data_IF_605849361406
#
_entry.id   IF_605849361406
#
_cell.length_a   1.000
_cell.length_b   1.000
_cell.length_c   1.000
_cell.angle_alpha   90.00
_cell.angle_beta   90.00
_cell.angle_gamma   90.00
#
_symmetry.space_group_name_H-M   'P 1'
#
loop_
_entity.id
_entity.type
_entity.pdbx_description
1 polymer ?
#
# COMPACT_ATOMS: atom_id res chain seq x y z
N UNK A 1 -15.03 10.24 -34.50
CA UNK A 1 -14.74 9.71 -33.49
C UNK A 1 -14.99 9.89 -32.26
N UNK A 2 -14.56 11.57 -31.76
CA UNK A 2 -14.92 12.19 -30.85
C UNK A 2 -16.45 11.74 -30.08
N UNK A 3 -17.73 11.82 -31.11
CA UNK A 3 -18.77 11.52 -30.87
C UNK A 3 -19.30 9.90 -30.22
N UNK A 4 -18.82 8.85 -30.80
CA UNK A 4 -18.59 7.68 -30.28
C UNK A 4 -17.51 7.48 -29.30
N UNK A 5 -16.70 8.20 -29.11
CA UNK A 5 -16.19 7.76 -27.94
C UNK A 5 -16.89 8.94 -26.08
N UNK A 6 -17.58 9.91 -26.93
CA UNK A 6 -18.53 10.42 -25.96
C UNK A 6 -19.26 9.24 -25.76
N UNK A 7 -20.52 8.75 -26.38
CA UNK A 7 -21.40 7.91 -26.71
C UNK A 7 -21.08 6.47 -25.44
N UNK A 8 -19.78 6.15 -26.23
CA UNK A 8 -19.30 5.34 -25.31
C UNK A 8 -19.10 5.06 -23.76
N UNK A 9 -18.73 6.59 -23.62
CA UNK A 9 -17.72 6.99 -22.40
C UNK A 9 -19.20 7.27 -21.52
N UNK A 10 -20.63 7.62 -21.94
CA UNK A 10 -21.57 7.81 -21.41
C UNK A 10 -22.59 6.60 -21.10
N UNK A 11 -22.73 5.71 -22.11
CA UNK A 11 -23.11 4.43 -21.90
C UNK A 11 -22.20 3.33 -21.03
N UNK A 12 -21.14 3.86 -20.73
CA UNK A 12 -19.90 2.99 -19.86
C UNK A 12 -20.37 3.31 -18.38
N UNK A 13 -20.93 4.78 -18.15
CA UNK A 13 -21.03 5.54 -17.13
C UNK A 13 -22.14 5.08 -16.78
N UNK A 14 -23.40 4.60 -17.45
CA UNK A 14 -24.74 4.20 -17.38
C UNK A 14 -24.27 3.12 -16.74
N UNK A 15 -23.99 1.92 -17.33
CA UNK A 15 -23.34 1.25 -17.37
C UNK A 15 -23.13 0.70 -15.84
N UNK A 16 -21.76 1.49 -15.92
CA UNK A 16 -21.09 1.30 -14.00
C UNK A 16 -22.13 2.31 -12.93
N UNK A 17 -23.16 3.04 -13.09
CA UNK A 17 -24.03 3.74 -12.26
C UNK A 17 -25.33 2.74 -11.79
N UNK A 18 -25.61 1.94 -12.61
CA UNK A 18 -26.32 0.40 -12.50
C UNK A 18 -25.68 -0.57 -11.49
N UNK A 19 -24.03 -0.73 -11.73
CA UNK A 19 -23.68 -1.69 -10.81
C UNK A 19 -24.18 -1.61 -9.44
N UNK A 20 -24.37 -3.17 -8.65
CA UNK A 20 -24.08 -2.93 -7.05
C UNK A 20 -23.19 -2.29 -6.95
N UNK A 21 -22.77 -1.80 -5.43
CA UNK A 21 -21.83 -0.82 -5.30
C UNK A 21 -20.91 -1.59 -4.61
N UNK A 22 -20.53 -2.87 -4.13
CA UNK A 22 -19.17 -3.71 -4.36
C UNK A 22 -18.44 -3.78 -5.39
N UNK A 23 -19.73 -3.96 -6.74
CA UNK A 23 -18.64 -4.15 -7.62
C UNK A 23 -18.00 -2.83 -8.49
N UNK A 24 -18.90 -1.91 -8.34
CA UNK A 24 -18.18 -0.69 -8.54
C UNK A 24 -16.79 -0.15 -7.05
N UNK A 25 -17.35 -0.28 -6.48
CA UNK A 25 -15.73 0.16 -5.79
C UNK A 25 -14.67 -1.04 -6.13
N UNK A 26 -14.70 -2.28 -6.76
CA UNK A 26 -13.59 -2.83 -7.32
C UNK A 26 -13.13 -1.85 -8.67
N UNK A 27 -13.69 -1.94 -9.29
CA UNK A 27 -14.21 -1.54 -10.81
C UNK A 27 -12.80 0.15 -10.10
N UNK A 28 -13.67 0.46 -9.53
CA UNK A 28 -13.25 2.08 -9.35
C UNK A 28 -11.67 1.96 -8.94
N UNK A 29 -11.58 0.51 -7.58
CA UNK A 29 -10.21 0.26 -7.05
C UNK A 29 -9.25 -0.16 -8.12
N UNK A 30 -9.61 -0.96 -9.05
CA UNK A 30 -8.49 -1.98 -10.14
C UNK A 30 -8.35 -0.18 -10.64
N UNK A 31 -9.22 0.05 -11.30
CA UNK A 31 -8.97 1.58 -12.07
C UNK A 31 -7.69 2.89 -11.41
N UNK A 32 -7.98 2.95 -10.54
CA UNK A 32 -7.20 3.51 -9.85
C UNK A 32 -5.95 2.87 -9.47
N UNK A 33 -5.35 1.47 -9.80
CA UNK A 33 -4.24 0.71 -9.22
C UNK A 33 -3.73 0.46 -10.82
N UNK A 34 -4.80 1.34 -11.92
CA UNK A 34 -4.01 1.73 -13.51
C UNK A 34 -3.69 -0.07 -14.11
N UNK A 35 -4.99 -0.62 -13.34
CA UNK A 35 -5.75 -1.98 -14.03
C UNK A 35 -4.35 -3.03 -13.59
N UNK A 36 -3.47 -2.79 -12.19
CA UNK A 36 -2.41 -3.30 -11.72
C UNK A 36 -1.10 -3.34 -13.10
N UNK A 37 -0.47 -2.06 -13.13
CA UNK A 37 -0.15 -2.17 -14.59
C UNK A 37 -0.30 -2.51 -15.64
N UNK A 38 -1.75 -3.14 -16.01
CA UNK A 38 -2.15 -3.91 -17.58
C UNK A 38 -2.52 -2.61 -18.20
N UNK A 39 -2.59 -1.02 -17.63
CA UNK A 39 -3.20 -0.22 -18.49
C UNK A 39 -2.07 1.15 -18.17
N UNK A 40 -1.76 1.94 -19.38
CA UNK A 40 -1.13 3.05 -19.53
C UNK A 40 -1.39 4.09 -18.27
N UNK A 41 -0.69 4.82 -17.56
CA UNK A 41 -0.97 5.81 -16.64
C UNK A 41 -1.89 6.59 -17.03
N UNK A 42 -1.48 7.59 -18.20
CA UNK A 42 -2.24 8.24 -19.05
C UNK A 42 -2.76 7.63 -20.39
N UNK A 43 -3.76 8.04 -20.78
CA UNK A 43 -5.18 7.43 -21.40
C UNK A 43 -5.45 9.05 -22.83
N UNK A 44 -5.28 9.46 -23.13
CA UNK A 44 -5.97 10.75 -23.98
C UNK A 44 -5.87 11.63 -22.99
N UNK A 45 -4.24 12.05 -22.35
CA UNK A 45 -3.83 13.15 -21.73
C UNK A 45 -5.26 13.29 -20.49
N UNK A 46 -5.55 12.25 -19.98
CA UNK A 46 -6.28 12.14 -18.43
C UNK A 46 -5.45 10.67 -18.02
N UNK A 47 -4.95 11.48 -16.89
CA UNK A 47 -4.47 10.36 -15.88
C UNK A 47 -5.61 9.12 -15.35
N UNK A 48 -5.36 7.62 -15.78
CA UNK A 48 -6.34 7.04 -15.61
C UNK A 48 -6.66 6.48 -13.95
N UNK A 49 -5.51 6.80 -13.12
CA UNK A 49 -6.15 7.42 -11.46
C UNK A 49 -7.27 8.40 -11.24
N UNK A 50 -7.05 9.27 -12.20
CA UNK A 50 -8.42 10.73 -12.12
C UNK A 50 -9.59 9.35 -12.28
N UNK A 51 -9.75 9.04 -13.41
CA UNK A 51 -10.91 8.33 -14.04
C UNK A 51 -11.55 7.47 -12.58
N UNK A 52 -10.80 6.64 -12.16
CA UNK A 52 -11.08 5.58 -11.09
C UNK A 52 -11.41 6.22 -9.47
N UNK A 53 -10.68 7.38 -9.33
CA UNK A 53 -11.14 8.26 -8.04
C UNK A 53 -12.34 8.95 -8.46
N UNK A 54 -13.12 9.41 -9.69
CA UNK A 54 -14.48 9.76 -9.95
C UNK A 54 -15.51 8.70 -9.54
N UNK A 55 -14.71 7.37 -10.39
CA UNK A 55 -15.71 6.54 -9.95
C UNK A 55 -15.85 6.19 -9.09
N UNK A 56 -14.64 6.07 -8.05
CA UNK A 56 -14.80 5.65 -6.61
C UNK A 56 -15.82 6.80 -5.49
N UNK A 57 -15.83 8.26 -6.20
CA UNK A 57 -16.34 9.22 -5.79
C UNK A 57 -18.04 8.85 -5.60
N UNK A 58 -18.15 8.39 -7.43
CA UNK A 58 -19.81 8.46 -7.56
C UNK A 58 -20.14 7.27 -6.60
N UNK A 59 -19.12 5.99 -6.50
CA UNK A 59 -19.79 4.65 -5.59
C UNK A 59 -19.99 5.07 -4.68
N UNK A 60 -19.00 6.04 -3.52
CA UNK A 60 -19.46 6.81 -2.42
C UNK A 60 -20.31 7.82 -2.48
N UNK A 61 -20.92 8.42 -2.91
CA UNK A 61 -22.31 9.34 -3.12
C UNK A 61 -23.42 8.59 -2.86
N UNK A 62 -23.35 7.14 -3.92
CA UNK A 62 -24.31 6.19 -3.86
C UNK A 62 -24.26 5.60 -2.36
N UNK A 63 -23.19 5.14 -1.67
CA UNK A 63 -22.98 4.44 -0.73
C UNK A 63 -23.65 5.55 0.74
N UNK A 64 -23.30 6.62 0.31
CA UNK A 64 -23.82 8.17 1.22
C UNK A 64 -25.33 8.13 1.23
N UNK A 65 -25.66 8.31 -0.24
CA UNK A 65 -27.62 8.08 -0.56
C UNK A 65 -28.20 6.87 0.34
N UNK A 66 -27.68 6.20 0.34
CA UNK A 66 -28.37 4.53 0.66
C UNK A 66 -28.91 4.12 2.38
N UNK A 67 -27.99 5.02 2.94
CA UNK A 67 -28.59 4.95 4.71
C UNK A 67 -27.69 5.55 5.65
N UNK A 68 -28.91 5.73 6.42
CA UNK A 68 -28.62 6.94 7.99
C UNK A 68 -27.15 6.51 8.76
N UNK A 69 -26.18 7.85 9.23
CA UNK A 69 -25.02 7.51 10.21
C UNK A 69 -24.45 6.23 10.31
N UNK A 70 -23.31 6.15 9.57
CA UNK A 70 -22.70 4.95 10.07
C UNK A 70 -22.23 5.10 11.12
N UNK A 71 -21.95 4.48 12.39
CA UNK A 71 -22.06 4.89 13.75
C UNK A 71 -20.23 4.94 13.86
N UNK A 72 -19.75 6.26 14.79
CA UNK A 72 -18.32 6.34 15.01
C UNK A 72 -18.04 5.61 15.30
N UNK A 73 -16.75 5.22 14.62
CA UNK A 73 -15.48 4.36 15.48
C UNK A 73 -14.84 4.93 16.89
N UNK A 74 -14.78 4.03 17.96
CA UNK A 74 -14.17 4.70 18.70
C UNK A 74 -12.77 4.09 18.87
N UNK A 75 -12.05 3.19 17.70
CA UNK A 75 -11.32 2.77 17.49
C UNK A 75 -9.85 3.74 16.99
N UNK A 76 -9.16 3.89 17.97
CA UNK A 76 -7.98 4.49 18.19
C UNK A 76 -7.38 5.03 17.13
N UNK A 77 -6.94 4.43 16.05
CA UNK A 77 -6.64 4.71 15.10
C UNK A 77 -7.33 4.86 13.43
N UNK A 78 -8.57 4.52 13.94
CA UNK A 78 -9.43 5.51 13.02
C UNK A 78 -9.82 6.72 13.96
N UNK A 79 -9.87 6.96 14.15
CA UNK A 79 -9.40 8.39 14.99
C UNK A 79 -8.66 9.61 14.29
N UNK A 80 -7.43 8.33 15.04
CA UNK A 80 -6.22 9.52 14.18
C UNK A 80 -6.22 9.45 12.31
N UNK A 81 -6.90 8.20 12.18
CA UNK A 81 -6.85 8.92 10.39
C UNK A 81 -7.91 10.02 10.24
N UNK A 82 -9.10 10.35 11.18
CA UNK A 82 -9.67 11.20 10.64
C UNK A 82 -8.76 12.48 10.90
N UNK A 83 -8.66 12.67 12.15
CA UNK A 83 -7.23 13.90 12.67
C UNK A 83 -6.44 13.69 11.00
N UNK A 84 -5.82 12.69 10.71
CA UNK A 84 -4.96 13.15 9.77
C UNK A 84 -5.74 13.66 7.87
N UNK A 85 -6.62 13.01 7.70
CA UNK A 85 -7.48 13.62 6.84
C UNK A 85 -7.72 15.17 7.19
N UNK A 86 -8.54 15.47 8.64
CA UNK A 86 -8.41 17.02 8.86
C UNK A 86 -7.15 17.86 8.44
N UNK A 87 -5.93 17.01 8.68
CA UNK A 87 -4.56 17.75 8.91
C UNK A 87 -4.24 17.73 7.41
N UNK A 88 -4.53 17.35 6.74
CA UNK A 88 -4.14 17.31 5.36
C UNK A 88 -4.95 18.11 4.55
N UNK A 89 -6.30 18.09 4.87
CA UNK A 89 -7.66 19.47 4.45
C UNK A 89 -7.14 20.63 4.63
N UNK A 90 -6.86 20.80 6.05
CA UNK A 90 -5.88 22.22 6.37
C UNK A 90 -4.49 22.66 5.71
N UNK A 91 -3.48 21.72 5.71
CA UNK A 91 -2.41 21.85 4.58
C UNK A 91 -2.51 22.14 2.66
N UNK A 92 -3.89 21.98 2.62
CA UNK A 92 -4.44 22.00 1.03
C UNK A 92 -4.86 23.76 1.13
N UNK A 93 -5.57 23.85 2.45
CA UNK A 93 -6.41 25.16 2.64
C UNK A 93 -5.18 26.17 2.55
N UNK A 94 -3.84 25.92 3.35
CA UNK A 94 -2.88 26.19 3.87
C UNK A 94 -2.02 26.93 2.04
N UNK A 95 -2.17 25.54 1.76
CA UNK A 95 -1.31 25.87 0.41
C UNK A 95 -1.71 27.03 -0.23
N UNK A 96 -2.86 27.03 -0.23
CA UNK A 96 -3.62 28.47 -1.22
C UNK A 96 -4.14 29.60 -0.73
N UNK A 97 -4.26 29.48 0.85
CA UNK A 97 -4.58 30.52 0.82
C UNK A 97 -3.82 31.47 1.77
N UNK A 98 -2.42 30.62 1.95
CA UNK A 98 -0.94 31.23 2.93
C UNK A 98 -0.15 31.31 2.25
N UNK A 99 0.04 30.05 1.34
CA UNK A 99 1.31 30.04 0.91
C UNK A 99 1.08 30.83 -0.48
N UNK A 100 -0.26 30.98 -1.12
CA UNK A 100 -1.02 31.92 -2.67
C UNK A 100 -0.37 30.48 -3.80
N UNK A 101 -0.74 29.03 -3.78
CA UNK A 101 -0.05 28.33 -4.41
C UNK A 101 -1.01 28.23 -5.56
N UNK A 102 -1.16 27.68 -7.02
CA UNK A 102 -2.01 28.19 -7.99
C UNK A 102 -3.22 26.66 -7.46
N UNK A 103 -4.80 26.78 -7.05
CA UNK A 103 -5.57 26.09 -6.74
C UNK A 103 -5.56 24.59 -7.63
N UNK A 104 -5.71 24.73 -8.69
CA UNK A 104 -5.53 23.46 -9.36
C UNK A 104 -4.38 23.04 -9.45
N UNK A 105 -3.76 23.12 -9.32
CA UNK A 105 -1.62 22.55 -9.04
C UNK A 105 -1.85 21.82 -7.36
N UNK A 106 -2.80 22.27 -6.89
CA UNK A 106 -2.29 22.02 -5.48
C UNK A 106 -3.31 21.18 -5.10
N UNK A 107 -4.54 20.84 -5.50
CA UNK A 107 -6.04 19.53 -5.76
C UNK A 107 -4.95 18.88 -6.54
N UNK A 108 -4.36 18.80 -7.71
CA UNK A 108 -3.03 17.94 -8.19
C UNK A 108 -2.31 16.87 -7.67
N UNK A 109 -1.69 18.09 -6.77
CA UNK A 109 -0.45 17.69 -6.13
C UNK A 109 -0.94 16.93 -4.85
N UNK A 110 -2.27 17.29 -4.34
CA UNK A 110 -3.07 16.26 -2.84
C UNK A 110 -3.46 15.29 -3.41
N UNK A 111 -4.14 15.25 -4.77
CA UNK A 111 -5.26 14.68 -4.92
C UNK A 111 -4.94 12.82 -4.18
N UNK A 112 -3.67 12.19 -4.88
CA UNK A 112 -3.64 11.03 -4.05
C UNK A 112 -3.43 10.63 -2.98
N UNK A 113 -2.87 11.64 -1.94
CA UNK A 113 -2.67 11.25 -0.50
C UNK A 113 -4.09 11.51 -0.14
N UNK A 114 -4.74 12.88 -0.07
CA UNK A 114 -6.11 12.66 -0.07
C UNK A 114 -6.69 11.78 0.02
N UNK A 115 -7.39 12.03 -1.29
CA UNK A 115 -8.41 10.75 -1.66
C UNK A 115 -7.64 9.19 -1.61
N UNK A 116 -6.80 8.92 -1.72
CA UNK A 116 -6.13 7.60 -1.47
C UNK A 116 -6.75 7.64 0.13
N UNK A 117 -6.33 7.89 1.26
CA UNK A 117 -6.55 8.27 2.58
C UNK A 117 -8.19 8.00 2.85
N UNK A 118 -8.73 9.25 2.09
CA UNK A 118 -10.35 8.62 2.46
C UNK A 118 -10.78 7.27 1.39
N UNK A 119 -10.77 6.55 0.62
CA UNK A 119 -10.71 5.80 0.22
C UNK A 119 -11.22 4.48 1.05
N UNK A 120 -10.10 4.24 2.81
CA UNK A 120 -10.22 3.42 3.75
C UNK A 120 -11.93 3.67 4.14
N UNK A 121 -12.52 5.06 4.12
CA UNK A 121 -13.82 5.11 4.74
C UNK A 121 -14.95 4.47 3.46
N UNK A 122 -14.39 4.80 2.38
CA UNK A 122 -15.55 3.99 1.42
C UNK A 122 -15.17 2.41 1.12
N UNK A 123 -14.53 1.62 1.67
CA UNK A 123 -14.15 0.32 1.78
C UNK A 123 -15.05 0.26 3.42
N UNK A 124 -14.66 1.26 4.61
CA UNK A 124 -15.08 0.79 5.53
C UNK A 124 -16.77 0.72 5.71
N UNK A 125 -17.06 2.09 4.87
CA UNK A 125 -18.61 1.65 4.90
C UNK A 125 -19.17 0.68 3.74
N UNK A 126 -18.96 0.03 2.40
CA UNK A 126 -18.80 -0.90 1.73
C UNK A 126 -19.05 -1.95 3.15
N UNK A 127 -18.04 -2.59 3.36
CA UNK A 127 -18.28 -3.59 4.68
C UNK A 127 -18.97 -3.80 5.96
N UNK A 128 -19.53 -2.34 5.79
CA UNK A 128 -20.69 -2.14 7.19
C UNK A 128 -22.03 -2.34 6.57
N UNK A 129 -22.30 -2.21 5.40
CA UNK A 129 -23.36 -2.07 4.41
C UNK A 129 -23.32 -3.81 3.94
N UNK A 130 -22.69 -4.23 3.03
CA UNK A 130 -22.88 -5.50 2.33
C UNK A 130 -21.77 -6.47 3.63
N UNK A 131 -22.35 -7.21 3.74
CA UNK A 131 -22.03 -8.69 4.56
C UNK A 131 -20.74 -9.16 3.80
N UNK A 132 -21.13 -9.24 2.59
CA UNK A 132 -20.42 -10.16 1.30
C UNK A 132 -19.66 -9.60 0.82
N UNK A 133 -19.52 -8.39 1.00
CA UNK A 133 -18.49 -7.27 0.08
C UNK A 133 -17.22 -7.51 0.22
N UNK A 134 -16.27 -7.88 1.50
CA UNK A 134 -15.18 -8.33 1.76
C UNK A 134 -14.15 -9.74 1.44
N UNK A 135 -15.24 -10.64 1.36
CA UNK A 135 -15.28 -12.07 0.67
C UNK A 135 -15.33 -11.80 -0.55
N UNK A 136 -15.95 -11.02 -1.31
CA UNK A 136 -16.20 -10.71 -2.77
C UNK A 136 -15.09 -10.35 -3.41
N UNK A 137 -14.49 -8.93 -2.05
CA UNK A 137 -13.40 -8.28 -2.54
C UNK A 137 -12.15 -8.98 -2.66
N UNK A 138 -11.81 -9.46 -1.57
CA UNK A 138 -10.25 -10.43 -1.27
C UNK A 138 -10.56 -11.48 -2.26
N UNK A 139 -11.47 -12.20 -2.89
CA UNK A 139 -11.80 -13.20 -3.92
C UNK A 139 -11.22 -12.58 -5.38
N UNK A 140 -12.09 -11.84 -5.80
CA UNK A 140 -11.66 -11.16 -7.25
C UNK A 140 -10.05 -10.63 -6.75
N UNK A 141 -9.57 -10.01 -6.05
CA UNK A 141 -8.26 -10.06 -6.21
C UNK A 141 -7.38 -10.79 -6.27
N UNK A 142 -7.72 -11.97 -5.70
CA UNK A 142 -6.76 -13.49 -5.27
C UNK A 142 -6.56 -13.70 -6.88
N UNK A 143 -8.02 -13.80 -7.45
CA UNK A 143 -7.95 -14.66 -8.63
C UNK A 143 -7.16 -13.00 -9.70
N UNK A 144 -7.57 -11.79 -9.78
CA UNK A 144 -6.78 -10.99 -10.63
C UNK A 144 -5.44 -11.53 -10.21
N UNK A 145 -4.64 -11.39 -9.61
CA UNK A 145 -3.15 -11.56 -8.78
C UNK A 145 -2.76 -12.95 -9.43
N UNK A 146 -3.13 -14.16 -9.12
CA UNK A 146 -3.54 -15.47 -9.56
C UNK A 146 -3.13 -15.25 -11.21
N UNK A 147 -4.05 -14.59 -11.78
CA UNK A 147 -4.26 -14.57 -13.35
C UNK A 147 -2.65 -13.82 -13.68
N UNK A 148 -2.41 -12.49 -13.03
CA UNK A 148 -1.00 -11.61 -13.29
C UNK A 148 0.39 -11.99 -13.05
N UNK A 149 0.53 -13.33 -12.34
CA UNK A 149 1.41 -14.03 -11.59
C UNK A 149 2.38 -14.51 -12.54
N UNK A 150 1.45 -15.83 -13.16
CA UNK A 150 1.89 -16.42 -14.65
C UNK A 150 2.51 -15.58 -15.50
N UNK A 151 1.74 -14.32 -16.05
CA UNK A 151 1.86 -13.15 -16.90
C UNK A 151 2.84 -13.02 -16.79
N UNK A 152 3.16 -12.27 -15.62
CA UNK A 152 4.92 -11.57 -15.13
C UNK A 152 5.90 -12.58 -15.12
N UNK A 153 5.83 -13.97 -14.67
CA UNK A 153 6.94 -14.40 -15.07
C UNK A 153 7.17 -14.93 -16.31
N UNK A 154 6.43 -14.96 -17.02
CA UNK A 154 6.42 -15.36 -18.57
C UNK A 154 7.42 -14.31 -19.32
N UNK A 155 6.64 -12.80 -18.97
CA UNK A 155 7.33 -11.64 -19.31
C UNK A 155 8.76 -11.55 -18.90
N UNK A 156 9.24 -12.19 -18.01
CA UNK A 156 10.72 -12.11 -17.17
C UNK A 156 11.16 -13.26 -18.23
N UNK A 157 10.51 -14.31 -18.29
CA UNK A 157 11.07 -15.18 -18.94
C UNK A 157 11.62 -14.60 -21.31
N UNK A 158 10.70 -14.28 -21.45
CA UNK A 158 10.46 -14.29 -22.45
C UNK A 158 11.42 -13.00 -23.06
N UNK A 159 11.64 -11.57 -21.72
CA UNK A 159 12.02 -10.80 -22.04
C UNK A 159 11.43 -9.64 -23.27
N UNK A 160 10.34 -9.63 -23.31
CA UNK A 160 9.41 -9.01 -23.73
C UNK A 160 7.99 -8.72 -22.76
N UNK A 161 7.43 -7.10 -23.05
CA UNK A 161 6.15 -7.01 -22.78
C UNK A 161 4.67 -7.93 -23.51
N UNK A 162 4.65 -9.11 -22.62
CA UNK A 162 3.03 -9.37 -22.93
C UNK A 162 1.75 -8.82 -23.17
N UNK A 163 1.68 -7.95 -21.57
CA UNK A 163 1.02 -6.37 -21.57
C UNK A 163 1.21 -5.32 -21.01
N UNK A 164 0.57 -4.45 -21.43
CA UNK A 164 1.12 -3.44 -21.98
C UNK A 164 0.86 -2.87 -20.07
N UNK A 165 2.54 -2.02 -19.84
CA UNK A 165 2.86 -1.84 -18.71
C UNK A 165 2.98 -2.46 -17.04
N UNK A 166 3.20 -3.66 -17.41
CA UNK A 166 3.80 -5.35 -16.49
C UNK A 166 5.55 -4.62 -16.40
N UNK A 167 6.03 -4.05 -17.65
CA UNK A 167 7.59 -3.87 -17.76
C UNK A 167 8.26 -2.22 -17.79
N UNK A 168 8.95 -2.16 -16.97
CA UNK A 168 10.35 -1.32 -17.37
C UNK A 168 11.61 -1.58 -17.00
N UNK A 169 12.50 -2.05 -17.40
CA UNK A 169 14.23 -1.93 -17.02
C UNK A 169 14.58 -0.92 -17.74
N UNK A 170 15.09 0.27 -16.87
CA UNK A 170 15.97 1.03 -17.48
C UNK A 170 17.70 1.01 -16.88
N UNK A 171 18.43 0.82 -17.63
CA UNK A 171 19.87 0.17 -17.46
C UNK A 171 19.75 -0.77 -16.53
N UNK A 172 19.56 -2.06 -17.10
CA UNK A 172 19.62 -3.34 -15.86
C UNK A 172 19.27 -2.83 -14.61
N UNK A 173 18.26 -1.97 -14.05
CA UNK A 173 18.20 -1.93 -12.90
C UNK A 173 16.25 -1.87 -12.81
N UNK A 174 15.67 -2.32 -11.98
CA UNK A 174 14.38 -2.45 -11.96
C UNK A 174 14.08 -1.68 -10.75
N UNK A 175 13.36 -0.17 -11.27
CA UNK A 175 13.17 0.69 -10.78
C UNK A 175 12.04 0.94 -9.96
N UNK A 176 10.62 0.06 -10.05
CA UNK A 176 9.24 0.38 -9.99
C UNK A 176 8.81 -1.03 -9.52
N UNK A 177 8.40 -1.46 -8.42
CA UNK A 177 7.89 -2.57 -8.00
C UNK A 177 6.27 -2.81 -8.66
N UNK A 178 5.94 -3.57 -9.22
CA UNK A 178 4.59 -4.23 -9.83
C UNK A 178 3.48 -3.92 -9.32
N UNK A 179 2.67 -3.18 -9.27
CA UNK A 179 1.69 -2.37 -8.77
C UNK A 179 0.44 -3.28 -7.72
N UNK A 180 0.87 -4.90 -7.91
CA UNK A 180 -0.41 -5.81 -7.83
C UNK A 180 0.62 -6.73 -6.93
N UNK A 181 2.20 -6.51 -6.28
CA UNK A 181 2.59 -6.91 -5.65
C UNK A 181 2.31 -6.69 -4.39
N UNK A 182 1.47 -5.76 -3.91
CA UNK A 182 1.40 -5.58 -2.67
C UNK A 182 0.26 -6.56 -2.31
N UNK A 183 -0.81 -6.55 -3.11
CA UNK A 183 -1.91 -7.21 -3.04
C UNK A 183 -1.58 -9.35 -3.09
N UNK A 184 -0.37 -9.19 -3.74
CA UNK A 184 -0.05 -10.65 -4.05
C UNK A 184 0.60 -10.79 -2.22
N UNK A 185 1.38 -9.88 -1.63
CA UNK A 185 2.34 -10.38 -0.64
C UNK A 185 1.17 -10.16 0.67
N UNK A 186 0.02 -9.80 0.46
CA UNK A 186 -0.94 -9.94 1.42
C UNK A 186 -1.79 -11.13 1.59
N UNK A 187 -2.14 -11.99 0.28
CA UNK A 187 -2.14 -13.65 0.09
C UNK A 187 -1.28 -14.22 0.34
N UNK A 188 0.14 -13.74 0.62
CA UNK A 188 1.28 -14.59 1.03
C UNK A 188 1.64 -14.80 2.10
N UNK A 189 1.43 -13.84 2.80
CA UNK A 189 1.01 -13.57 4.18
C UNK A 189 0.00 -14.25 5.01
N UNK A 190 -1.14 -14.54 4.26
CA UNK A 190 -2.42 -15.35 4.83
C UNK A 190 -1.89 -16.67 4.67
N UNK A 191 -1.42 -17.24 3.68
CA UNK A 191 -1.28 -18.36 3.35
C UNK A 191 0.19 -19.13 4.73
N UNK A 192 1.24 -18.32 4.46
CA UNK A 192 1.77 -18.57 5.26
C UNK A 192 1.63 -18.97 6.33
N UNK A 193 0.52 -17.65 7.30
CA UNK A 193 0.74 -17.95 8.62
C UNK A 193 -0.72 -19.32 8.58
N UNK A 194 -1.17 -19.62 7.91
CA UNK A 194 -1.99 -21.04 7.60
C UNK A 194 -1.04 -22.36 7.97
N UNK A 195 0.34 -22.00 7.03
CA UNK A 195 1.46 -23.33 6.79
C UNK A 195 1.90 -23.21 8.17
N UNK A 196 2.38 -22.36 8.94
CA UNK A 196 2.61 -22.43 10.43
C UNK A 196 2.56 -22.73 11.30
N UNK A 197 0.97 -22.48 11.48
CA UNK A 197 -0.17 -23.32 12.44
C UNK A 197 -0.95 -24.21 11.67
N UNK A 198 0.05 -24.93 11.12
CA UNK A 198 -0.25 -26.41 9.91
C UNK A 198 -2.09 -26.46 10.29
N UNK A 199 -3.04 -25.15 9.07
CA UNK A 199 -4.05 -25.05 9.17
C UNK A 199 -4.13 -26.09 7.15
N UNK A 200 -5.03 -26.41 7.12
CA UNK A 200 -5.50 -26.94 5.70
C UNK A 200 -4.75 -25.68 4.36
N UNK A 201 -4.14 -25.97 3.85
CA UNK A 201 -4.28 -25.67 2.66
C UNK A 201 -4.20 -26.38 1.12
N UNK A 202 -4.51 -25.68 0.51
CA UNK A 202 -5.11 -25.90 -0.74
C UNK A 202 -4.32 -26.27 -1.76
N UNK A 203 -3.82 -26.74 -2.75
CA UNK A 203 -2.80 -26.81 -3.98
C UNK A 203 -2.66 -25.90 -4.56
N UNK A 204 -3.70 -24.78 -4.87
CA UNK A 204 -3.49 -23.55 -5.90
C UNK A 204 -2.88 -22.32 -4.72
N UNK A 205 -3.40 -22.83 -3.56
CA UNK A 205 -2.45 -21.75 -2.66
C UNK A 205 -1.14 -22.12 -2.63
N UNK A 206 -0.49 -23.57 -2.61
CA UNK A 206 0.75 -23.36 -2.64
C UNK A 206 1.51 -22.82 -4.09
N UNK A 207 1.07 -23.31 -5.15
CA UNK A 207 1.16 -22.51 -6.55
C UNK A 207 1.51 -20.86 -6.18
N UNK A 208 0.25 -20.21 -5.88
CA UNK A 208 0.57 -18.99 -6.12
C UNK A 208 1.65 -18.47 -4.88
N UNK A 209 2.06 -19.49 -4.00
CA UNK A 209 3.23 -18.44 -3.37
C UNK A 209 3.92 -19.24 -3.83
N UNK A 210 4.58 -20.20 -4.51
CA UNK A 210 5.56 -20.60 -5.26
C UNK A 210 6.03 -18.99 -6.17
N UNK A 211 4.80 -19.19 -7.14
CA UNK A 211 5.15 -17.88 -8.07
C UNK A 211 5.30 -16.46 -7.60
N UNK A 212 4.42 -16.25 -6.64
CA UNK A 212 4.97 -15.16 -5.59
C UNK A 212 6.33 -14.90 -5.18
N UNK A 213 6.79 -15.90 -4.49
CA UNK A 213 8.25 -15.98 -4.33
C UNK A 213 9.58 -15.60 -5.24
N UNK A 214 9.16 -16.60 -6.63
CA UNK A 214 9.91 -16.48 -7.65
C UNK A 214 9.82 -15.14 -8.05
N UNK A 215 8.69 -14.82 -8.33
CA UNK A 215 8.25 -13.14 -8.77
C UNK A 215 8.78 -12.17 -7.81
N UNK A 216 9.25 -12.04 -6.73
CA UNK A 216 9.45 -11.57 -5.24
C UNK A 216 10.83 -11.50 -5.46
N UNK A 217 11.77 -12.97 -5.81
CA UNK A 217 13.06 -13.14 -5.75
C UNK A 217 13.85 -12.25 -7.06
N UNK A 218 12.93 -12.36 -8.38
CA UNK A 218 13.04 -11.73 -9.92
C UNK A 218 13.26 -10.15 -9.48
N UNK A 219 12.02 -9.56 -8.94
CA UNK A 219 11.91 -7.82 -9.01
C UNK A 219 12.42 -7.71 -7.53
N UNK A 220 12.82 -7.77 -6.84
CA UNK A 220 12.82 -6.63 -5.16
C UNK A 220 14.40 -6.47 -5.23
N UNK A 221 14.28 -5.41 -4.41
CA UNK A 221 15.56 -4.66 -3.98
C UNK A 221 16.46 -5.11 -2.76
N UNK A 222 17.43 -4.35 -2.92
CA UNK A 222 18.16 -4.65 -1.29
C UNK A 222 17.12 -4.39 -0.25
N UNK A 223 16.91 -3.17 0.20
CA UNK A 223 15.81 -2.71 1.46
C UNK A 223 14.39 -3.77 1.58
N UNK A 224 14.15 -4.32 0.75
CA UNK A 224 12.77 -4.67 -0.06
C UNK A 224 12.88 -6.30 0.94
N UNK A 225 13.91 -7.51 0.52
CA UNK A 225 14.31 -8.28 1.31
C UNK A 225 14.22 -8.03 2.87
N UNK A 226 14.85 -7.29 3.49
CA UNK A 226 14.97 -7.16 4.87
C UNK A 226 13.68 -6.77 5.56
N UNK A 227 12.90 -6.01 4.94
CA UNK A 227 11.53 -5.61 5.10
C UNK A 227 10.99 -6.72 4.94
N UNK A 228 10.49 -7.55 4.09
CA UNK A 228 9.92 -9.26 4.33
C UNK A 228 10.09 -9.69 5.16
N UNK A 229 11.63 -9.73 5.63
CA UNK A 229 12.11 -10.92 6.47
C UNK A 229 12.04 -10.52 7.92
N UNK A 230 11.84 -8.92 7.82
CA UNK A 230 11.49 -8.55 9.11
C UNK A 230 10.06 -8.69 10.01
N UNK A 231 9.62 -8.73 8.80
CA UNK A 231 7.55 -9.07 8.82
C UNK A 231 7.54 -9.82 8.83
N UNK A 232 7.94 -11.33 8.70
CA UNK A 232 7.75 -12.94 8.54
C UNK A 232 8.47 -12.75 10.14
N UNK A 233 9.72 -12.61 10.43
CA UNK A 233 10.08 -12.27 12.01
C UNK A 233 8.72 -11.54 12.75
N UNK A 234 7.92 -10.80 12.66
CA UNK A 234 6.93 -10.51 13.75
C UNK A 234 6.15 -11.42 13.01
N UNK A 235 5.66 -12.02 12.05
CA UNK A 235 4.70 -13.12 12.21
C UNK A 235 4.86 -14.41 12.84
N UNK A 236 5.89 -14.60 13.05
CA UNK A 236 6.68 -16.12 13.60
C UNK A 236 6.66 -15.16 15.22
N UNK A 237 7.23 -14.30 16.14
CA UNK A 237 7.09 -13.85 17.07
C UNK A 237 5.46 -13.42 17.63
N UNK A 238 4.41 -12.97 16.69
CA UNK A 238 3.13 -13.03 16.86
C UNK A 238 2.23 -14.09 17.30
N UNK A 239 2.67 -15.51 16.42
CA UNK A 239 1.87 -16.34 16.33
C UNK A 239 2.60 -17.41 17.73
N UNK A 240 4.02 -17.11 17.95
CA UNK A 240 4.35 -17.91 19.58
C UNK A 240 3.55 -17.37 20.37
N UNK A 241 3.58 -15.70 20.98
CA UNK A 241 2.87 -14.94 22.00
C UNK A 241 1.89 -16.01 22.47
N UNK A 242 0.69 -16.33 21.99
CA UNK A 242 -0.25 -17.22 22.03
C UNK A 242 -1.65 -16.07 22.26
N UNK A 243 -1.05 -14.92 21.55
CA UNK A 243 -1.72 -13.55 20.99
C UNK A 243 -3.54 -14.04 19.97
N UNK A 244 -3.25 -15.48 19.42
CA UNK A 244 -4.07 -16.34 18.49
C UNK A 244 -5.19 -16.84 19.44
N UNK A 245 -6.46 -17.29 18.88
CA UNK A 245 -7.27 -17.69 19.71
C UNK A 245 -6.87 -19.55 19.67
N UNK A 246 -7.51 -19.91 20.83
CA UNK A 246 -6.95 -21.02 21.20
C UNK A 246 -6.77 -22.46 20.13
N UNK A 247 -7.20 -22.63 19.03
CA UNK A 247 -6.99 -23.23 17.83
C UNK A 247 -6.36 -23.37 17.15
N UNK A 248 -5.66 -21.99 17.19
CA UNK A 248 -4.35 -21.33 15.76
C UNK A 248 -3.24 -21.27 16.88
N UNK A 249 -2.06 -22.09 16.58
CA UNK A 249 -0.80 -22.28 17.50
C UNK A 249 -0.25 -22.25 16.68
N UNK A 250 1.40 -21.67 16.55
CA UNK A 250 2.10 -21.70 15.69
C UNK A 250 2.65 -23.29 16.09
N UNK A 251 2.83 -24.09 14.83
CA UNK A 251 3.56 -25.40 15.07
C UNK A 251 4.65 -25.25 14.50
N UNK A 252 5.81 -26.13 16.14
CA UNK A 252 7.47 -25.68 16.63
C UNK A 252 7.76 -27.10 15.31
N UNK A 253 7.25 -27.53 15.07
CA UNK A 253 7.95 -28.85 13.78
C UNK A 253 7.94 -27.95 12.37
N UNK A 254 6.95 -27.11 12.19
CA UNK A 254 7.04 -26.28 10.92
C UNK A 254 7.39 -25.41 10.31
N UNK A 255 7.68 -24.16 12.18
CA UNK A 255 8.29 -23.24 11.66
C UNK A 255 9.90 -23.29 11.40
N UNK A 256 10.86 -23.92 12.45
CA UNK A 256 12.02 -24.68 11.73
C UNK A 256 12.31 -25.02 10.74
N UNK A 257 11.08 -26.24 9.83
CA UNK A 257 11.55 -26.81 8.92
C UNK A 257 11.22 -25.79 7.67
N UNK A 258 10.57 -24.29 7.75
CA UNK A 258 10.13 -23.02 6.67
C UNK A 258 11.82 -22.17 6.69
N UNK A 259 11.59 -22.30 8.25
CA UNK A 259 13.68 -21.64 8.28
C UNK A 259 14.99 -22.46 7.51
N UNK A 260 14.63 -23.21 7.78
CA UNK A 260 15.69 -24.14 6.98
C UNK A 260 15.17 -24.48 5.68
N UNK A 261 14.13 -24.36 4.98
CA UNK A 261 14.12 -24.80 3.67
C UNK A 261 14.12 -22.71 3.08
N UNK A 262 13.99 -21.98 3.63
CA UNK A 262 14.23 -20.46 3.83
C UNK A 262 16.06 -20.18 3.74
N UNK A 263 16.62 -20.63 4.73
CA UNK A 263 18.08 -20.60 4.21
C UNK A 263 18.62 -21.78 3.49
N UNK A 264 18.43 -23.22 3.08
CA UNK A 264 18.68 -24.12 2.23
C UNK A 264 18.33 -23.29 0.92
N UNK A 265 17.29 -22.40 0.55
CA UNK A 265 16.54 -22.04 -0.83
C UNK A 265 17.47 -20.93 -1.20
N UNK A 266 17.89 -20.18 -0.13
CA UNK A 266 18.93 -19.12 -0.42
C UNK A 266 20.24 -19.42 -0.28
N UNK A 267 20.34 -20.82 0.10
CA UNK A 267 22.00 -21.00 -0.02
C UNK A 267 21.79 -21.60 -1.55
N UNK A 268 21.15 -22.19 -2.47
CA UNK A 268 21.38 -22.72 -3.15
C UNK A 268 20.39 -21.31 -4.44
N UNK A 269 20.44 -20.13 -4.28
CA UNK A 269 20.52 -19.62 -4.93
C UNK A 269 22.27 -19.24 -4.57
N UNK A 270 22.30 -18.49 -3.71
CA UNK A 270 23.75 -18.92 -3.36
C UNK A 270 24.88 -19.19 -4.29
N UNK A 271 24.70 -20.23 -4.51
CA UNK A 271 25.68 -21.80 -5.49
C UNK A 271 25.03 -21.67 -6.60
N UNK A 272 23.71 -20.92 -7.39
CA UNK A 272 23.49 -20.91 -8.46
C UNK A 272 24.01 -20.00 -8.93
N UNK A 273 24.49 -19.22 -8.74
CA UNK A 273 25.72 -17.53 -9.71
C UNK A 273 24.64 -16.79 -9.60
N UNK A 274 23.06 -16.76 -9.37
CA UNK A 274 22.11 -15.59 -9.54
C UNK A 274 21.91 -14.68 -7.73
N UNK A 275 22.32 -15.31 -6.94
CA UNK A 275 22.48 -14.76 -5.98
C UNK A 275 23.84 -13.45 -5.56
N UNK A 276 24.98 -13.83 -6.42
CA UNK A 276 25.82 -12.47 -5.99
C UNK A 276 25.54 -10.84 -6.45
N UNK A 277 24.65 -10.69 -7.05
CA UNK A 277 23.64 -9.90 -7.16
C UNK A 277 22.81 -9.37 -5.68
N UNK A 278 22.08 -10.67 -5.22
CA UNK A 278 21.37 -10.62 -3.93
C UNK A 278 22.40 -10.82 -2.84
N UNK A 279 23.46 -11.56 -2.94
CA UNK A 279 24.92 -11.13 -1.39
C UNK A 279 25.70 -9.97 -1.59
N UNK A 280 25.76 -9.05 -2.55
CA UNK A 280 26.29 -8.02 -2.65
C UNK A 280 25.09 -7.07 -2.27
N UNK A 281 24.20 -7.24 -2.20
CA UNK A 281 23.23 -6.28 -1.97
C UNK A 281 22.71 -6.87 -0.59
N UNK A 282 22.52 -8.29 0.15
CA UNK A 282 22.64 -8.37 2.04
C UNK A 282 23.81 -7.80 2.85
N UNK A 283 25.32 -8.03 1.80
CA UNK A 283 26.29 -7.77 2.63
C UNK A 283 26.38 -6.43 3.04
N UNK A 284 26.25 -5.44 1.69
CA UNK A 284 25.88 -4.58 2.49
C UNK A 284 25.44 -3.46 2.47
N UNK A 285 23.87 -4.42 3.06
CA UNK A 285 22.77 -3.80 3.86
C UNK A 285 23.05 -3.98 5.09
N UNK A 286 23.82 -5.39 5.87
CA UNK A 286 24.42 -5.79 6.91
C UNK A 286 25.60 -5.10 7.81
N UNK A 287 26.44 -4.35 6.61
CA UNK A 287 27.59 -3.50 6.66
C UNK A 287 27.30 -1.84 7.35
N UNK A 288 25.99 -1.89 6.74
CA UNK A 288 25.24 -0.23 7.46
C UNK A 288 24.81 -0.54 8.60
N UNK A 289 24.21 -1.43 9.13
CA UNK A 289 24.08 -1.98 10.43
C UNK A 289 25.29 -2.05 11.50
N UNK A 290 26.35 -2.39 11.00
CA UNK A 290 27.32 -2.55 11.85
C UNK A 290 27.97 -1.42 11.69
N UNK A 291 27.93 -0.62 10.74
CA UNK A 291 29.72 0.68 10.53
C UNK A 291 29.98 1.28 10.13
N UNK A 292 30.72 -0.10 9.39
CA UNK A 292 31.45 -0.18 8.65
C UNK A 292 31.40 0.78 7.62
N UNK A 293 32.53 1.62 7.45
CA UNK A 293 32.43 2.65 5.80
C UNK A 293 33.16 1.63 4.93
N UNK A 294 31.32 1.72 3.55
CA UNK A 294 32.51 1.21 2.67
C UNK A 294 33.03 2.76 1.79
N UNK A 295 34.59 1.99 1.80
CA UNK A 295 34.99 3.09 0.90
C UNK A 295 34.74 3.38 -0.38
N UNK A 296 34.47 4.67 -0.25
CA UNK A 296 34.52 6.03 -1.36
C UNK A 296 34.54 5.11 -2.35
N UNK A 297 32.75 5.29 -3.11
CA UNK A 297 33.43 5.35 -4.85
C UNK A 297 31.89 5.95 -4.70
N UNK A 298 31.88 7.64 -5.77
CA UNK A 298 30.89 8.18 -5.99
C UNK A 298 29.35 7.99 -5.50
N UNK A 299 29.44 8.95 -4.49
CA UNK A 299 27.39 9.39 -3.67
C UNK A 299 26.84 8.71 -4.96
N UNK A 300 26.47 7.26 -4.86
CA UNK A 300 25.02 6.89 -5.56
C UNK A 300 23.82 7.69 -4.80
N UNK A 301 23.08 8.16 -5.27
CA UNK A 301 22.03 8.62 -4.38
C UNK A 301 20.82 7.35 -4.22
N UNK A 302 20.89 6.46 -5.12
CA UNK A 302 20.36 5.30 -5.81
C UNK A 302 20.58 4.57 -3.75
N UNK A 303 21.29 4.55 -3.16
CA UNK A 303 22.00 3.92 -2.15
C UNK A 303 21.22 4.49 -0.48
N UNK A 304 20.87 3.17 0.40
CA UNK A 304 20.25 3.33 1.69
C UNK A 304 20.88 4.86 2.77
N UNK A 305 22.16 5.26 2.23
CA UNK A 305 22.89 6.25 2.81
C UNK A 305 22.54 7.78 1.70
N UNK A 306 22.29 7.60 0.78
CA UNK A 306 22.00 8.60 -0.70
C UNK A 306 20.27 8.84 0.01
N UNK A 307 19.43 7.95 -0.02
CA UNK A 307 18.05 8.11 0.75
C UNK A 307 17.71 8.34 2.11
N UNK A 308 18.79 8.21 2.97
CA UNK A 308 18.70 8.73 4.37
C UNK A 308 18.99 10.46 4.21
N UNK A 309 20.31 10.70 3.24
CA UNK A 309 20.28 11.76 2.55
C UNK A 309 19.49 12.62 2.19
N UNK A 310 18.95 12.54 1.52
CA UNK A 310 17.77 13.10 0.96
C UNK A 310 16.32 13.57 2.01
N UNK A 311 16.41 12.25 2.56
CA UNK A 311 15.54 12.88 4.34
C UNK A 311 15.83 14.05 4.86
N UNK A 312 16.82 13.68 5.69
CA UNK A 312 17.83 14.87 6.01
C UNK A 312 17.68 15.84 6.13
N UNK A 313 18.07 15.94 4.42
CA UNK A 313 17.91 17.53 3.79
C UNK A 313 16.25 18.36 3.87
N UNK A 314 15.67 16.98 3.44
CA UNK A 314 13.93 17.19 3.39
C UNK A 314 13.18 17.88 4.56
N UNK A 315 13.98 16.89 6.04
CA UNK A 315 13.13 17.76 7.03
C UNK A 315 13.78 18.86 7.16
N UNK A 316 15.30 19.30 7.20
CA UNK A 316 16.12 20.64 7.08
C UNK A 316 15.87 21.93 6.51
N UNK A 317 15.05 21.81 5.35
CA UNK A 317 14.51 22.20 4.80
C UNK A 317 13.20 22.77 5.51
N UNK A 318 12.44 21.52 5.47
CA UNK A 318 10.75 22.33 6.89
C UNK A 318 10.99 22.69 7.78
N UNK A 319 12.27 22.37 8.82
CA UNK A 319 12.51 23.04 9.94
C UNK A 319 12.99 24.32 9.96
N UNK A 320 13.64 24.93 8.95
CA UNK A 320 14.17 26.09 8.61
C UNK A 320 12.87 26.99 8.10
N UNK A 321 11.78 26.59 7.55
CA UNK A 321 10.67 27.75 7.38
C UNK A 321 9.28 27.21 7.74
N UNK A 322 8.59 26.29 7.95
CA UNK A 322 7.42 25.96 8.56
C UNK A 322 7.16 24.46 8.89
N UNK A 323 7.74 24.21 10.45
CA UNK A 323 8.09 23.07 10.99
C UNK A 323 6.73 22.43 11.33
N UNK A 324 5.65 23.13 11.28
CA UNK A 324 4.06 22.97 11.43
C UNK A 324 3.05 22.21 10.39
N UNK A 325 3.55 22.95 9.25
CA UNK A 325 2.86 22.65 8.14
C UNK A 325 3.34 22.17 7.32
N UNK A 326 4.76 22.32 7.16
CA UNK A 326 5.91 22.19 5.75
C UNK A 326 5.97 23.31 4.67
N UNK A 327 6.04 22.61 4.07
CA UNK A 327 5.69 23.50 2.62
C UNK A 327 4.17 23.37 1.85
N UNK A 328 3.54 22.80 2.25
CA UNK A 328 1.85 22.46 1.87
C UNK A 328 2.55 21.49 0.63
N UNK A 329 0.89 21.33 0.31
CA UNK A 329 0.70 20.39 -1.46
C UNK A 329 1.11 21.22 -2.55
N UNK A 330 2.43 21.34 -2.75
CA UNK A 330 3.07 22.15 -3.53
C UNK A 330 3.37 21.31 -5.38
N UNK A 331 2.88 21.89 -6.03
CA UNK A 331 2.95 20.70 -7.05
C UNK A 331 4.70 21.06 -7.71
N UNK A 332 5.33 19.86 -8.60
CA UNK A 332 6.12 20.24 -8.67
C UNK A 332 6.93 21.31 -9.84
N UNK A 333 5.83 21.84 -10.93
CA UNK A 333 6.13 23.08 -11.82
C UNK A 333 5.86 23.92 -10.80
N UNK A 334 5.52 24.47 -9.78
CA UNK A 334 5.35 25.71 -8.96
C UNK A 334 6.51 25.65 -7.46
N UNK A 335 6.88 25.43 -7.99
CA UNK A 335 8.48 24.90 -7.13
C UNK A 335 9.19 26.04 -7.06
N UNK A 336 9.49 27.28 -5.68
CA UNK A 336 10.33 28.38 -6.13
C UNK A 336 11.94 27.78 -6.90
N UNK A 337 12.86 28.58 -7.31
CA UNK A 337 13.38 28.50 -7.97
C UNK A 337 14.35 28.51 -6.96
N UNK A 338 14.32 29.43 -5.74
CA UNK A 338 15.08 29.24 -4.58
C UNK A 338 15.35 27.98 -3.95
N UNK A 339 14.18 27.26 -4.12
CA UNK A 339 13.97 26.15 -2.84
C UNK A 339 14.92 24.41 -4.17
N UNK A 340 14.36 25.17 -5.57
CA UNK A 340 15.38 23.53 -6.56
C UNK A 340 16.99 24.04 -6.59
N UNK A 341 17.08 25.57 -6.29
CA UNK A 341 18.83 25.55 -6.04
C UNK A 341 19.33 24.81 -4.95
N UNK A 342 18.09 24.84 -3.65
CA UNK A 342 18.91 24.20 -2.79
C UNK A 342 18.74 22.83 -2.38
N UNK A 343 18.63 22.04 -3.50
CA UNK A 343 17.98 20.32 -2.98
C UNK A 343 19.36 20.16 -3.79
N UNK A 344 19.93 19.03 -2.80
CA UNK A 344 20.98 18.60 -2.90
C UNK A 344 21.28 17.09 -3.55
N UNK A 345 20.19 16.43 -2.65
CA UNK A 345 20.29 15.17 -3.22
C UNK A 345 18.33 14.91 -3.73
N UNK A 346 18.17 13.93 -4.77
CA UNK A 346 16.87 13.71 -4.83
C UNK A 346 17.00 13.09 -6.48
N UNK A 347 16.14 12.49 -7.20
CA UNK A 347 15.20 12.24 -8.34
C UNK A 347 15.30 12.78 -9.58
N UNK A 348 16.14 12.87 -10.62
CA UNK A 348 16.35 13.74 -11.75
C UNK A 348 14.79 14.13 -12.29
N UNK A 349 14.21 15.05 -13.03
CA UNK A 349 13.32 15.73 -13.52
C UNK A 349 12.89 14.79 -14.90
N UNK A 350 12.42 13.77 -15.20
CA UNK A 350 12.98 13.22 -16.78
C UNK A 350 11.00 13.47 -17.67
N UNK A 351 10.97 14.83 -16.97
CA UNK A 351 9.73 15.26 -18.20
C UNK A 351 10.44 15.70 -19.54
N UNK A 352 9.68 15.38 -20.54
CA UNK A 352 9.99 15.54 -22.04
C UNK A 352 10.62 16.87 -22.30
N UNK A 353 10.25 17.86 -21.54
CA UNK A 353 11.03 19.36 -21.54
C UNK A 353 12.67 19.28 -20.63
N UNK A 354 12.69 18.70 -19.61
CA UNK A 354 13.93 18.17 -18.79
C UNK A 354 14.72 17.32 -19.54
N UNK A 355 14.22 16.61 -20.79
CA UNK A 355 14.99 15.81 -21.39
C UNK A 355 15.59 16.13 -22.24
N UNK A 356 15.03 17.19 -22.77
CA UNK A 356 15.43 17.93 -23.96
C UNK A 356 16.53 18.74 -23.59
N UNK A 357 16.52 19.61 -22.65
CA UNK A 357 17.24 20.57 -21.43
C UNK A 357 18.40 19.56 -21.07
N UNK A 358 18.16 18.56 -20.63
CA UNK A 358 19.54 17.10 -20.38
C UNK A 358 19.95 17.54 -21.57
N UNK A 359 19.91 16.76 -22.70
CA UNK A 359 20.61 16.39 -24.10
C UNK A 359 21.05 17.63 -24.61
N UNK A 360 20.64 18.91 -24.23
CA UNK A 360 21.42 19.88 -24.56
C UNK A 360 22.69 20.54 -23.67
N UNK A 361 23.14 19.89 -22.78
CA UNK A 361 23.77 20.36 -21.76
C UNK A 361 23.51 20.62 -20.64
N UNK A 362 22.61 21.25 -20.42
CA UNK A 362 22.41 21.79 -19.35
C UNK A 362 22.14 21.21 -18.17
N UNK A 363 22.62 21.06 -16.60
CA UNK A 363 22.31 20.52 -15.87
C UNK A 363 21.02 20.05 -15.00
N UNK A 364 21.61 18.71 -14.31
CA UNK A 364 20.26 18.26 -13.72
C UNK A 364 19.52 18.59 -13.24
N UNK A 365 18.49 18.98 -12.97
CA UNK A 365 17.50 19.17 -11.65
C UNK A 365 16.93 18.35 -11.01
N UNK A 366 16.61 18.31 -9.39
CA UNK A 366 16.78 17.65 -8.65
C UNK A 366 15.10 17.63 -8.67
N UNK A 367 14.31 16.40 -8.35
CA UNK A 367 13.06 16.80 -8.29
C UNK A 367 12.42 16.94 -6.44
N UNK A 368 11.68 17.82 -6.13
CA UNK A 368 11.29 18.52 -4.86
C UNK A 368 10.55 17.25 -3.88
N UNK A 369 9.49 16.49 -4.48
CA UNK A 369 9.23 15.40 -4.20
C UNK A 369 10.08 14.13 -4.79
N UNK A 370 10.65 13.19 -4.01
CA UNK A 370 11.49 12.25 -4.67
C UNK A 370 10.55 10.75 -4.68
N UNK A 371 10.52 10.51 -5.37
CA UNK A 371 10.01 8.71 -6.19
C UNK A 371 10.36 7.99 -4.87
N UNK A 372 11.33 7.85 -3.79
CA UNK A 372 12.24 6.93 -3.07
C UNK A 372 11.58 6.84 -1.30
N UNK A 373 10.93 8.14 -1.24
CA UNK A 373 10.96 8.31 0.41
C UNK A 373 9.89 8.93 0.65
N UNK A 374 8.87 8.24 0.90
CA UNK A 374 7.51 8.66 1.73
C UNK A 374 7.76 9.23 2.59
N UNK A 375 8.25 9.06 3.62
CA UNK A 375 7.98 9.84 5.05
C UNK A 375 9.03 11.37 5.10
N UNK A 376 9.95 11.33 3.89
CA UNK A 376 10.41 12.69 3.27
C UNK A 376 9.29 13.99 2.72
N UNK A 377 8.31 12.79 1.78
CA UNK A 377 7.08 13.23 1.22
C UNK A 377 5.96 13.65 2.52
N UNK A 378 5.87 13.15 3.20
CA UNK A 378 5.02 13.41 4.32
C UNK A 378 5.44 14.63 4.82
N UNK A 379 7.06 14.41 5.52
CA UNK A 379 7.19 15.94 6.44
C UNK A 379 7.01 17.25 5.10
N UNK A 380 7.62 16.93 4.00
CA UNK A 380 6.95 18.13 2.97
C UNK A 380 6.06 19.00 2.94
N UNK A 381 5.18 17.85 2.83
CA UNK A 381 3.65 18.12 2.87
C UNK A 381 2.76 18.63 3.66
N UNK A 382 3.12 18.17 5.33
CA UNK A 382 2.47 18.00 6.41
C UNK A 382 3.06 18.70 7.29
N UNK A 383 4.29 18.84 7.41
CA UNK A 383 5.19 19.07 8.43
C UNK A 383 5.20 17.91 9.69
N UNK A 384 6.19 18.79 10.69
CA UNK A 384 6.32 17.84 11.78
C UNK A 384 4.72 17.10 12.25
N UNK A 385 3.43 18.17 12.56
CA UNK A 385 2.51 17.76 13.15
C UNK A 385 1.52 16.65 12.28
N UNK A 386 1.87 16.51 10.50
CA UNK A 386 1.57 15.41 10.17
C UNK A 386 2.47 14.48 9.98
N UNK A 387 3.68 14.41 10.40
CA UNK A 387 4.41 13.28 10.42
C UNK A 387 4.30 12.57 11.91
N UNK A 388 4.02 13.52 12.54
CA UNK A 388 3.17 13.02 14.55
C UNK A 388 2.23 12.16 14.04
N UNK A 389 1.12 12.68 13.67
CA UNK A 389 -0.13 11.75 13.16
C UNK A 389 -0.19 10.72 12.78
N UNK A 390 1.19 10.33 11.53
CA UNK A 390 1.23 9.12 10.83
C UNK A 390 1.84 8.31 12.04
N UNK A 391 3.04 8.71 12.53
CA UNK A 391 3.94 7.76 13.80
C UNK A 391 2.63 7.57 15.05
N UNK A 392 1.78 8.60 14.74
CA UNK A 392 0.58 7.77 16.42
C UNK A 392 -0.56 6.99 15.22
N UNK A 393 -0.47 6.95 14.60
CA UNK A 393 -1.65 6.26 13.67
C UNK A 393 -0.70 4.84 13.69
N UNK A 394 0.34 4.32 13.09
CA UNK A 394 0.80 2.99 13.58
C UNK A 394 1.25 3.07 14.64
N UNK A 395 1.00 3.63 15.11
CA UNK A 395 1.60 3.24 17.41
C UNK A 395 0.01 2.49 17.63
N UNK A 396 -1.18 3.41 17.38
CA UNK A 396 -2.05 3.19 17.55
C UNK A 396 -3.07 2.11 17.46
N UNK A 397 -2.43 1.32 16.11
CA UNK A 397 -2.51 0.64 15.16
C UNK A 397 -2.35 -0.76 15.78
N UNK A 398 -1.03 -0.73 16.11
CA UNK A 398 -0.03 -2.31 16.75
C UNK A 398 -0.50 -2.33 17.98
N UNK A 399 -0.54 -1.23 19.01
CA UNK A 399 -1.65 -1.33 19.99
C UNK A 399 -2.76 -1.76 20.08
N UNK A 400 -3.40 -1.13 19.17
CA UNK A 400 -4.93 -1.84 18.90
C UNK A 400 -4.79 -3.33 18.29
N UNK A 401 -4.10 -4.17 17.57
CA UNK A 401 -3.55 -5.33 17.12
C UNK A 401 -3.07 -6.09 18.11
N UNK A 402 -1.94 -5.66 18.91
CA UNK A 402 -1.89 -6.77 20.17
C UNK A 402 -2.94 -6.56 21.53
N UNK A 403 -3.95 -5.74 21.66
CA UNK A 403 -4.53 -5.18 22.52
C UNK A 403 -6.26 -6.52 22.40
N UNK A 404 -6.78 -6.68 20.98
CA UNK A 404 -7.66 -7.40 20.35
C UNK A 404 -7.09 -8.65 19.69
N UNK A 405 -6.13 -8.89 19.54
CA UNK A 405 -5.59 -10.40 18.75
C UNK A 405 -6.15 -11.59 19.83
N UNK A 406 -6.56 -11.87 20.99
CA UNK A 406 -6.94 -12.96 21.17
C UNK A 406 -8.68 -12.72 21.37
N UNK A 407 -9.08 -11.68 21.06
CA UNK A 407 -11.01 -11.80 20.60
C UNK A 407 -11.35 -12.01 19.56
N UNK A 408 -10.46 -11.79 18.31
CA UNK A 408 -10.49 -12.30 16.93
C UNK A 408 -11.47 -13.65 16.62
N UNK A 409 -12.72 -13.61 15.77
CA UNK A 409 -13.03 -15.20 15.44
C UNK A 409 -11.81 -15.75 14.68
N UNK A 410 -11.49 -17.11 14.60
CA UNK A 410 -10.35 -18.09 13.86
C UNK A 410 -10.72 -18.20 12.51
N UNK A 411 -11.84 -17.89 12.16
CA UNK A 411 -12.34 -17.71 9.98
C UNK A 411 -11.77 -16.71 9.69
N UNK A 412 -11.41 -15.64 11.18
CA UNK A 412 -10.85 -14.09 10.36
C UNK A 412 -9.39 -14.04 10.49
N UNK A 413 -8.80 -14.65 11.80
CA UNK A 413 -7.56 -14.50 11.93
C UNK A 413 -6.36 -14.52 11.42
N UNK A 414 -6.21 -14.97 10.34
CA UNK A 414 -5.32 -15.00 9.60
C UNK A 414 -5.86 -14.00 8.21
N UNK A 415 -6.38 -13.50 8.35
CA UNK A 415 -6.64 -12.53 7.03
C UNK A 415 -6.45 -11.27 7.90
N UNK A 416 -6.90 -10.78 9.21
CA UNK A 416 -6.28 -9.91 10.23
C UNK A 416 -5.07 -9.90 10.41
N UNK A 417 -4.29 -10.84 10.40
CA UNK A 417 -2.83 -10.86 10.55
C UNK A 417 -2.18 -10.98 9.29
N UNK A 418 -2.86 -11.22 8.22
CA UNK A 418 -2.13 -10.38 6.87
C UNK A 418 -2.22 -9.01 6.58
N UNK A 419 -2.89 -8.60 6.78
CA UNK A 419 -3.91 -7.04 6.77
C UNK A 419 -2.46 -6.04 7.48
N UNK A 420 -2.50 -6.85 8.99
CA UNK A 420 -1.47 -5.97 9.92
C UNK A 420 -0.48 -6.09 9.22
N UNK A 421 -0.10 -7.02 8.86
CA UNK A 421 1.76 -7.59 8.04
C UNK A 421 2.05 -6.53 6.76
N UNK A 422 0.78 -6.83 6.24
CA UNK A 422 0.92 -5.64 4.64
C UNK A 422 1.12 -4.40 4.79
N UNK A 423 0.27 -3.93 6.10
CA UNK A 423 0.41 -2.60 6.76
C UNK A 423 2.02 -2.51 6.92
N UNK A 424 2.43 -3.10 7.71
CA UNK A 424 4.33 -3.05 8.60
C UNK A 424 4.90 -3.29 7.38
N UNK A 425 4.84 -4.07 6.12
CA UNK A 425 5.63 -3.76 4.76
C UNK A 425 5.78 -2.20 4.49
N UNK A 426 4.23 -1.73 3.92
CA UNK A 426 4.11 -0.63 3.73
C UNK A 426 5.12 0.38 4.66
N UNK A 427 4.65 0.31 5.65
CA UNK A 427 5.39 1.50 6.43
C UNK A 427 7.02 1.37 5.98
N UNK A 428 7.35 -0.14 6.55
CA UNK A 428 8.62 0.09 6.21
C UNK A 428 9.34 0.20 4.86
N UNK A 429 8.63 0.19 3.95
CA UNK A 429 8.80 0.60 2.36
C UNK A 429 8.59 1.89 2.22
N UNK A 430 8.37 3.00 2.95
CA UNK A 430 8.33 4.05 3.09
C UNK A 430 9.62 4.73 2.96
N UNK A 431 10.65 4.29 3.59
CA UNK A 431 12.11 4.50 3.74
C UNK A 431 12.82 4.10 2.42
N UNK A 432 12.30 3.15 1.20
CA UNK A 432 12.98 2.43 0.66
C UNK A 432 12.04 3.21 -1.03
N UNK A 433 10.56 3.67 -0.53
CA UNK A 433 9.78 3.62 -1.97
C UNK A 433 8.78 4.46 -1.67
N UNK A 434 8.26 5.37 -2.50
CA UNK A 434 7.09 6.20 -2.53
C UNK A 434 5.58 5.06 -2.84
N UNK A 435 5.99 4.04 -3.10
CA UNK A 435 4.72 3.42 -3.57
C UNK A 435 3.71 3.51 -2.50
N UNK A 436 4.19 3.58 -0.80
CA UNK A 436 2.64 3.89 -0.24
C UNK A 436 2.55 4.90 -0.36
N UNK A 437 2.71 6.24 -0.95
CA UNK A 437 1.97 7.37 -0.73
C UNK A 437 1.77 7.97 -2.43
N UNK A 438 2.23 6.94 -3.05
CA UNK A 438 1.31 7.07 -4.86
C UNK A 438 0.37 6.28 -5.18
N UNK A 439 0.21 5.52 -4.63
CA UNK A 439 -1.14 4.24 -4.19
C UNK A 439 -1.82 4.14 -3.08
N UNK A 440 -2.01 5.37 -2.18
CA UNK A 440 -2.76 4.83 -0.70
C UNK A 440 -3.82 4.31 -0.93
N UNK A 441 -4.70 4.65 -1.75
CA UNK A 441 -5.69 3.21 -2.35
C UNK A 441 -5.66 1.65 -1.64
N UNK A 442 -4.29 1.28 -2.08
CA UNK A 442 -3.86 -0.04 -1.32
C UNK A 442 -3.56 -0.30 -0.21
N UNK A 443 -3.26 0.40 0.86
CA UNK A 443 -3.00 0.58 2.16
C UNK A 443 -3.76 0.90 2.91
N UNK A 444 -4.71 1.84 2.18
CA UNK A 444 -5.98 1.87 2.40
C UNK A 444 -7.50 1.06 2.45
N UNK A 445 -7.17 0.06 1.62
CA UNK A 445 -8.19 -0.85 1.74
C UNK A 445 -7.77 -2.27 2.53
N UNK A 446 -5.83 -1.86 3.00
CA UNK A 446 -5.78 -3.46 3.99
C UNK A 446 -6.00 -2.65 5.20
N UNK A 447 -6.15 -1.66 5.81
CA UNK A 447 -6.72 -0.87 6.86
C UNK A 447 -8.09 -1.08 6.81
N UNK A 448 -8.56 -0.71 6.35
CA UNK A 448 -10.11 -1.23 5.86
C UNK A 448 -10.66 -2.78 6.41
N UNK A 449 -9.67 -3.71 5.88
CA UNK A 449 -10.10 -5.34 5.69
C UNK A 449 -9.62 -5.80 7.20
N UNK A 450 -8.33 -4.77 7.50
CA UNK A 450 -8.16 -5.34 8.98
C UNK A 450 -9.09 -4.82 10.17
N UNK A 451 -9.48 -3.71 9.70
CA UNK A 451 -10.80 -2.83 10.89
C UNK A 451 -11.59 -4.17 10.64
N UNK A 452 -12.15 -4.85 9.37
CA UNK A 452 -13.44 -5.53 9.36
C UNK A 452 -13.29 -6.83 10.00
N UNK A 453 -12.12 -7.19 9.72
CA UNK A 453 -11.45 -8.78 10.28
C UNK A 453 -11.27 -8.52 12.15
N UNK A 454 -10.71 -7.15 12.32
CA UNK A 454 -11.03 -7.41 13.98
C UNK A 454 -12.55 -7.00 14.64
N UNK A 455 -13.30 -6.69 14.13
CA UNK A 455 -14.74 -6.51 14.62
C UNK A 455 -15.04 -8.08 14.89
N UNK A 456 -14.94 -8.63 14.35
CA UNK A 456 -15.43 -10.39 14.30
C UNK A 456 -16.69 -9.96 15.29
N UNK A 457 -17.67 -9.88 14.68
CA UNK A 457 -19.06 -10.57 15.03
C UNK A 457 -19.43 -10.35 16.40
N UNK A 458 -19.25 -9.48 17.05
CA UNK A 458 -19.63 -9.04 18.16
C UNK A 458 -20.95 -8.97 18.31
N UNK A 459 -21.58 -8.41 17.53
CA UNK A 459 -22.81 -7.84 17.23
C UNK A 459 -23.97 -8.93 16.52
N UNK A 460 -23.55 -9.96 15.60
CA UNK A 460 -24.80 -10.73 14.95
C UNK A 460 -25.11 -11.70 15.84
N UNK A 461 -24.31 -12.19 16.71
CA UNK A 461 -24.95 -12.97 18.15
C UNK A 461 -25.93 -12.19 18.74
N UNK A 462 -25.97 -10.94 19.28
CA UNK A 462 -26.37 -10.32 20.20
C UNK A 462 -27.44 -9.35 19.72
N UNK A 463 -27.79 -9.46 18.25
CA UNK A 463 -28.82 -9.01 17.62
C UNK A 463 -29.62 -10.06 17.54
N UNK A 464 -29.56 -11.61 17.50
CA UNK A 464 -30.16 -13.18 17.52
C UNK A 464 -30.53 -13.35 19.02
N UNK A 465 -29.85 -13.12 20.10
CA UNK A 465 -29.60 -13.79 21.38
C UNK A 465 -31.11 -12.47 22.19
N UNK A 466 -31.42 -11.44 21.70
CA UNK A 466 -31.90 -10.61 22.21
C UNK A 466 -33.33 -10.94 21.95
N UNK A 467 -34.00 -11.41 21.71
CA UNK A 467 -35.59 -12.12 21.67
C UNK A 467 -35.42 -13.29 22.07
N UNK A 468 -35.54 -13.84 23.09
CA UNK A 468 -36.20 -14.92 24.11
C UNK A 468 -36.81 -14.53 25.25
N UNK A 469 -37.82 -14.59 25.72
CA UNK A 469 -38.20 -16.09 25.92
C UNK A 469 -39.51 -16.69 26.00
N UNK A 470 -39.91 -17.86 25.77
CA UNK A 470 -41.15 -18.83 25.49
C UNK A 470 -42.13 -18.16 26.28
N UNK A 471 -43.88 -18.33 25.59
CA UNK A 471 -44.77 -18.66 26.35
C UNK A 471 -44.87 -20.13 25.72
N UNK A 472 -44.90 -21.23 26.50
CA UNK A 472 -45.06 -22.45 26.62
C UNK A 472 -46.61 -22.63 27.11
N UNK A 473 -47.46 -22.71 25.78
CA UNK A 473 -48.84 -23.35 26.44
C UNK A 473 -49.37 -24.40 26.62
N UNK A 474 -49.45 -24.95 28.02
CA UNK A 474 -49.77 -26.54 28.70
C UNK A 474 -50.55 -26.67 27.55
N UNK A 475 -50.32 -28.30 26.94
CA UNK A 475 -52.00 -29.05 26.68
C UNK A 475 -52.34 -29.81 27.71
N UNK A 476 -53.35 -29.43 28.30
CA UNK A 476 -54.83 -30.22 29.00
C UNK A 476 -55.51 -30.00 29.22
N UNK A 477 -56.75 -30.88 28.31
CA UNK A 477 -58.46 -30.65 28.29
C UNK A 477 -59.06 -31.06 27.02
#
# INVERSE_FOLDING_TARGET
MLYYAIAGGLLGLIGFCVLPPRIKVLIAFVVMTSCFDVTPRIIAGIDVWDIGALLLLIAWGQLALFHRKTPGSRVSYVVVLQLLVGWMGLCLLWSVLIYDYPALNSVKASRQMILGVLSFFVFRKLFVLDDGAYEFLMKALYLATFGLLPVCLTQFALHQPILFGLYRAYDDVTRSLPVFLPVVLLFVWMILSKVLTATRISVHELVYVGMAIAITVLTFTRGIYLVVLFVFGVMLVTLAIKKSPESIRLNFVVAPMMLILFLVGGAGLYFGGYAEKVIERFTSAVELVVGEKAATKTKNEDTYTGRLGIAKERFRLVLAHNPVVGYGFIHEDDVPRSLRTKLKYGSVIYTPEYVERYKAGYPYVLAFHSADIGWADIMINTGCVGLALWGLLFAALIKNFYATARRTSTAYYHARLAHFLQILVGLLLMVESNTFVSLVQIPALMLAGYWYCAKGQGALHSAHTATAPMDVIPASG
#
